data_IF_972923925530
#
_entry.id   IF_972923925530
#
_cell.length_a   1.000
_cell.length_b   1.000
_cell.length_c   1.000
_cell.angle_alpha   90.00
_cell.angle_beta   90.00
_cell.angle_gamma   90.00
#
_symmetry.space_group_name_H-M   'P 1'
#
loop_
_entity.id
_entity.type
_entity.pdbx_description
1 polymer ?
#
# COMPACT_ATOMS: atom_id res chain seq x y z
N UNK A 1 15.22 -13.30 -18.34
CA UNK A 1 15.26 -13.90 -16.85
C UNK A 1 14.78 -12.64 -16.76
N UNK A 2 13.46 -11.93 -16.87
CA UNK A 2 13.57 -10.52 -16.42
C UNK A 2 11.96 -10.70 -15.72
N UNK A 3 10.83 -11.37 -15.75
CA UNK A 3 9.96 -11.48 -14.28
C UNK A 3 9.78 -11.84 -13.26
N UNK A 4 10.96 -12.25 -12.90
CA UNK A 4 10.66 -12.18 -11.41
C UNK A 4 11.20 -10.92 -10.51
N UNK A 5 12.27 -10.45 -11.03
CA UNK A 5 12.48 -8.66 -10.44
C UNK A 5 11.24 -8.08 -10.66
N UNK A 6 10.31 -7.83 -11.46
CA UNK A 6 9.38 -6.75 -11.52
C UNK A 6 8.37 -7.26 -11.13
N UNK A 7 7.81 -8.62 -10.68
CA UNK A 7 7.07 -8.95 -9.60
C UNK A 7 7.45 -8.86 -8.58
N UNK A 8 8.47 -9.16 -7.72
CA UNK A 8 8.59 -8.77 -6.41
C UNK A 8 8.98 -6.87 -6.66
N UNK A 9 9.31 -6.46 -7.38
CA UNK A 9 9.38 -5.06 -7.26
C UNK A 9 8.07 -4.22 -7.46
N UNK A 10 7.19 -4.75 -8.17
CA UNK A 10 6.09 -4.71 -8.21
C UNK A 10 4.56 -4.75 -6.77
N UNK A 11 5.30 -5.83 -6.26
CA UNK A 11 4.66 -6.32 -4.87
C UNK A 11 5.01 -5.62 -4.11
N UNK A 12 6.39 -5.32 -3.88
CA UNK A 12 7.01 -4.04 -2.69
C UNK A 12 5.96 -2.39 -2.83
N UNK A 13 6.06 -2.04 -4.62
CA UNK A 13 5.53 -1.25 -4.58
C UNK A 13 3.92 -0.54 -4.42
N UNK A 14 2.72 -1.83 -4.74
CA UNK A 14 1.85 -2.04 -3.81
C UNK A 14 1.46 -2.26 -2.55
N UNK A 15 2.36 -2.17 -1.45
CA UNK A 15 2.93 -2.27 -0.42
C UNK A 15 3.13 -1.40 0.41
N UNK A 16 3.87 -0.44 -0.46
CA UNK A 16 4.16 1.04 -0.09
C UNK A 16 3.15 2.25 0.03
N UNK A 17 2.21 1.82 -1.31
CA UNK A 17 1.08 2.68 -1.69
C UNK A 17 -0.04 2.39 -0.93
N UNK A 18 -0.43 1.37 -0.16
CA UNK A 18 -1.05 1.01 0.92
C UNK A 18 -0.57 1.31 2.25
N UNK A 19 0.55 1.19 2.40
CA UNK A 19 1.04 2.32 3.48
C UNK A 19 1.25 3.50 3.44
N UNK A 20 1.06 4.42 2.28
CA UNK A 20 1.19 5.48 2.06
C UNK A 20 -0.30 5.89 2.36
N UNK A 21 -1.56 5.16 1.76
CA UNK A 21 -3.08 5.33 2.01
C UNK A 21 -3.11 5.17 3.72
N UNK A 22 -2.84 4.32 4.08
CA UNK A 22 -2.94 4.39 5.83
C UNK A 22 -2.46 5.36 6.31
N UNK A 23 -1.21 5.60 6.08
CA UNK A 23 -0.58 7.04 7.31
C UNK A 23 -1.79 8.43 6.66
N UNK A 24 -2.20 8.43 5.75
CA UNK A 24 -3.12 9.71 5.10
C UNK A 24 -4.32 9.01 6.59
N UNK A 25 -4.60 8.35 6.42
CA UNK A 25 -5.92 7.87 6.67
C UNK A 25 -5.33 8.61 8.52
N UNK A 26 -4.49 7.93 9.03
CA UNK A 26 -4.17 8.69 10.00
C UNK A 26 -4.03 9.95 10.37
N UNK A 27 -3.54 10.24 9.43
CA UNK A 27 -3.02 11.98 9.42
C UNK A 27 -4.32 12.90 9.61
N UNK A 28 -5.12 12.20 8.77
CA UNK A 28 -6.74 13.24 8.17
C UNK A 28 -7.99 12.68 8.86
N UNK A 29 -8.05 12.24 10.24
CA UNK A 29 -9.33 11.99 10.32
C UNK A 29 -10.27 10.79 9.69
N UNK A 30 -9.53 10.02 9.34
CA UNK A 30 -9.83 8.64 8.48
C UNK A 30 -10.79 9.39 7.15
N UNK A 31 -10.25 10.23 6.29
CA UNK A 31 -10.50 10.99 5.25
C UNK A 31 -10.15 10.15 4.15
N UNK A 32 -10.47 9.56 3.23
CA UNK A 32 -9.63 8.96 2.05
C UNK A 32 -8.77 9.61 1.30
N UNK A 33 -7.63 9.32 0.46
CA UNK A 33 -7.12 10.70 -0.34
C UNK A 33 -7.73 10.90 -1.94
N UNK A 34 -8.01 11.44 -2.17
CA UNK A 34 -8.77 12.37 -3.39
C UNK A 34 -7.69 12.22 -4.61
N UNK A 35 -6.56 12.31 -4.45
CA UNK A 35 -5.44 12.18 -5.13
C UNK A 35 -4.33 11.58 -4.68
N UNK A 36 -3.28 11.55 -5.92
CA UNK A 36 -2.01 11.04 -5.84
C UNK A 36 -1.19 12.31 -5.10
N UNK A 37 -1.63 13.70 -5.33
CA UNK A 37 -1.37 15.15 -4.50
C UNK A 37 -1.42 14.60 -2.90
N UNK A 38 -2.62 14.54 -2.63
CA UNK A 38 -2.52 14.12 -1.12
C UNK A 38 -2.07 13.64 -0.44
N UNK A 39 -1.36 11.93 -1.22
CA UNK A 39 -0.60 11.26 -0.33
C UNK A 39 1.23 11.61 -0.62
N UNK A 40 1.63 12.83 -1.16
CA UNK A 40 2.91 13.24 -1.58
C UNK A 40 3.83 13.22 0.03
N UNK A 41 2.74 14.08 0.97
CA UNK A 41 3.40 14.13 2.38
C UNK A 41 3.41 13.09 3.01
N UNK A 42 2.35 11.99 3.02
CA UNK A 42 2.76 10.72 3.33
C UNK A 42 3.71 9.79 2.91
N UNK A 43 4.12 9.93 1.81
CA UNK A 43 5.20 9.07 1.08
C UNK A 43 6.82 10.12 1.73
N UNK A 44 6.56 10.86 2.16
CA UNK A 44 8.19 11.71 2.74
C UNK A 44 8.00 11.09 3.91
N UNK A 45 7.33 10.85 4.85
CA UNK A 45 6.75 10.43 5.98
C UNK A 45 7.31 9.01 6.11
N UNK A 46 6.96 7.78 4.84
CA UNK A 46 7.34 6.49 4.78
C UNK A 46 8.86 6.36 4.27
N UNK A 47 9.36 7.68 3.15
CA UNK A 47 10.74 7.36 2.93
C UNK A 47 11.58 7.80 3.98
N UNK A 48 11.11 8.72 5.01
CA UNK A 48 12.04 8.55 6.53
C UNK A 48 12.00 7.43 7.50
N UNK A 49 10.60 6.91 7.40
CA UNK A 49 10.98 5.46 8.07
C UNK A 49 11.24 4.44 7.57
N UNK A 50 11.84 3.89 5.93
CA UNK A 50 12.27 3.18 5.71
C UNK A 50 14.21 2.57 5.22
N UNK A 51 14.35 4.12 5.24
CA UNK A 51 15.71 4.50 4.70
C UNK A 51 15.96 3.79 3.09
N UNK A 52 14.94 3.32 2.75
CA UNK A 52 15.35 3.29 1.22
C UNK A 52 14.10 3.88 0.32
N UNK A 53 14.23 4.84 -0.53
CA UNK A 53 12.99 5.17 -1.42
C UNK A 53 13.14 5.06 -2.45
N UNK A 54 11.88 4.04 -2.87
CA UNK A 54 11.15 4.26 -4.07
C UNK A 54 10.83 5.63 -4.45
N UNK A 55 11.27 6.21 -5.75
CA UNK A 55 10.86 7.32 -6.47
C UNK A 55 8.99 7.59 -6.46
N UNK A 56 8.34 8.46 -6.37
CA UNK A 56 7.13 8.82 -5.71
C UNK A 56 6.49 8.39 -6.98
N UNK A 57 7.08 9.08 -8.34
CA UNK A 57 6.93 8.72 -9.89
C UNK A 57 6.80 7.46 -10.30
N UNK A 58 7.76 6.79 -9.60
CA UNK A 58 7.71 5.36 -9.65
C UNK A 58 6.67 4.40 -9.36
N UNK A 59 6.13 4.76 -8.00
CA UNK A 59 5.00 4.39 -7.18
C UNK A 59 3.84 5.18 -7.80
N UNK A 60 3.51 6.10 -8.62
CA UNK A 60 2.46 6.25 -9.14
C UNK A 60 2.04 5.61 -10.45
N UNK A 61 3.27 5.85 -11.07
CA UNK A 61 3.19 4.85 -12.27
C UNK A 61 2.89 3.43 -12.38
N UNK A 62 3.16 2.99 -11.34
CA UNK A 62 3.23 1.14 -11.43
C UNK A 62 1.40 0.63 -10.86
N UNK A 63 0.89 1.85 -9.77
CA UNK A 63 0.07 1.63 -8.75
C UNK A 63 -1.07 2.60 -8.86
N UNK A 64 -2.21 1.71 -9.02
CA UNK A 64 -3.36 2.88 -9.11
C UNK A 64 -4.34 2.56 -7.75
N UNK A 65 -4.83 3.76 -7.45
CA UNK A 65 -5.51 3.86 -6.38
C UNK A 65 -6.81 4.62 -6.72
N UNK A 66 -8.02 3.56 -6.22
CA UNK A 66 -9.39 3.81 -6.42
C UNK A 66 -9.49 5.28 -5.54
N UNK A 67 -9.54 6.43 -6.01
CA UNK A 67 -9.76 7.75 -5.76
C UNK A 67 -11.12 8.69 -5.47
N UNK A 68 -11.75 7.82 -5.89
CA UNK A 68 -13.48 8.31 -6.14
C UNK A 68 -14.39 7.33 -4.69
N UNK A 69 -13.69 7.21 -3.81
CA UNK A 69 -14.10 6.53 -2.51
C UNK A 69 -14.24 7.21 -1.36
N UNK A 70 -15.69 6.93 -1.39
CA UNK A 70 -16.30 8.19 0.21
C UNK A 70 -15.98 7.56 1.29
N UNK A 71 -15.26 7.98 2.19
CA UNK A 71 -14.75 7.06 3.58
C UNK A 71 -15.35 6.93 4.40
N UNK A 72 -16.64 7.25 4.52
CA UNK A 72 -17.59 6.90 5.81
C UNK A 72 -18.84 6.04 5.12
N UNK A 73 -18.54 6.27 4.17
CA UNK A 73 -19.53 5.12 3.14
C UNK A 73 -18.47 3.77 2.68
N UNK A 74 -17.04 3.99 2.69
CA UNK A 74 -16.03 2.84 2.93
C UNK A 74 -15.86 2.08 4.63
N UNK A 75 -15.90 2.87 5.49
CA UNK A 75 -16.01 2.50 6.86
C UNK A 75 -16.62 1.47 6.74
N UNK A 76 -18.40 1.71 6.65
CA UNK A 76 -19.69 1.25 7.18
C UNK A 76 -20.04 -0.08 6.14
N UNK A 77 -19.05 -0.03 4.96
CA UNK A 77 -19.42 -1.38 3.35
C UNK A 77 -18.29 -2.10 4.65
N UNK A 78 -16.84 -1.43 4.74
CA UNK A 78 -16.13 -2.68 5.12
C UNK A 78 -16.72 -3.37 6.19
N UNK A 79 -17.38 -2.81 7.65
CA UNK A 79 -17.63 -3.76 8.69
C UNK A 79 -18.82 -4.48 8.23
N UNK A 80 -19.59 -4.61 7.11
CA UNK A 80 -20.62 -5.83 6.43
C UNK A 80 -19.43 -6.63 5.53
N UNK A 81 -18.78 -6.09 4.99
CA UNK A 81 -17.89 -7.23 3.63
C UNK A 81 -16.86 -8.25 4.27
N UNK A 82 -16.57 -9.12 2.90
CA UNK A 82 -15.41 -10.23 3.50
C UNK A 82 -14.43 -9.57 2.89
N UNK A 83 -13.16 -9.52 3.10
CA UNK A 83 -11.76 -9.11 2.61
C UNK A 83 -11.75 -9.50 1.23
N UNK A 84 -12.10 -10.68 0.85
CA UNK A 84 -12.38 -11.02 -0.75
C UNK A 84 -13.16 -10.22 -1.42
N UNK A 85 -13.91 -9.28 -1.05
CA UNK A 85 -14.69 -8.24 -1.85
C UNK A 85 -14.40 -6.75 -1.75
N UNK A 86 -13.36 -6.39 -1.14
CA UNK A 86 -12.38 -5.27 -1.02
C UNK A 86 -11.24 -5.13 -1.88
N UNK A 87 -11.20 -4.41 -2.51
CA UNK A 87 -10.49 -3.92 -3.76
C UNK A 87 -10.40 -2.24 -4.10
N UNK A 88 -9.34 -1.72 -3.46
CA UNK A 88 -8.97 -0.14 -3.89
C UNK A 88 -7.64 0.23 -4.47
N UNK A 89 -6.68 -0.92 -3.85
CA UNK A 89 -5.42 -0.54 -4.57
C UNK A 89 -5.24 -1.78 -5.44
N UNK A 90 -4.43 -1.47 -6.97
CA UNK A 90 -3.97 -2.55 -8.09
C UNK A 90 -3.05 -1.98 -8.52
N UNK A 91 -2.20 -3.02 -9.29
CA UNK A 91 -0.87 -2.25 -9.92
C UNK A 91 -1.46 -2.04 -11.82
N UNK A 92 -1.21 -1.25 -12.28
CA UNK A 92 -1.62 -0.14 -13.23
C UNK A 92 -1.86 -0.86 -14.23
N UNK A 93 -0.55 -2.02 -14.73
CA UNK A 93 -0.58 -2.61 -15.71
C UNK A 93 -1.70 -3.78 -15.78
N UNK A 94 -2.31 -3.70 -14.42
CA UNK A 94 -3.82 -4.65 -14.34
C UNK A 94 -3.18 -6.34 -14.32
N UNK A 95 -1.72 -6.66 -14.00
CA UNK A 95 -1.28 -8.02 -13.20
C UNK A 95 -1.98 -7.67 -11.89
N UNK A 96 -2.05 -8.90 -11.46
CA UNK A 96 -2.02 -9.86 -10.21
C UNK A 96 -0.71 -10.12 -9.34
N UNK A 97 -0.19 -10.23 -8.67
CA UNK A 97 0.63 -10.05 -7.32
C UNK A 97 0.11 -10.43 -6.56
N UNK A 98 0.42 -12.14 -6.41
CA UNK A 98 -0.20 -12.72 -4.97
C UNK A 98 0.84 -13.14 -4.57
N UNK A 99 1.44 -12.68 -3.27
CA UNK A 99 2.24 -12.44 -1.79
C UNK A 99 1.54 -13.01 -0.61
N UNK A 100 1.57 -13.91 -0.34
CA UNK A 100 1.42 -14.46 0.82
C UNK A 100 1.40 -13.97 2.05
N UNK A 101 0.34 -13.67 2.57
CA UNK A 101 0.68 -12.56 4.00
C UNK A 101 0.35 -11.21 3.67
N UNK A 102 1.07 -10.69 2.82
CA UNK A 102 0.66 -9.30 2.83
C UNK A 102 -0.22 -8.42 1.53
N UNK A 103 -0.95 -8.45 1.39
CA UNK A 103 -2.07 -8.24 0.31
C UNK A 103 -2.34 -6.62 0.61
N UNK A 104 -2.55 -5.33 -0.49
CA UNK A 104 -2.34 -3.96 0.18
C UNK A 104 -4.03 -4.06 0.58
N UNK A 105 -4.41 -4.40 -0.03
CA UNK A 105 -6.08 -4.23 -0.18
C UNK A 105 -6.22 -4.75 1.21
N UNK A 106 -6.01 -6.33 1.75
CA UNK A 106 -5.58 -6.26 3.08
C UNK A 106 -5.28 -5.57 4.70
N UNK A 107 -4.10 -4.82 4.05
CA UNK A 107 -4.02 -3.70 4.84
C UNK A 107 -4.72 -2.87 5.04
N UNK A 108 -5.42 -2.28 4.35
CA UNK A 108 -6.43 -1.43 3.96
C UNK A 108 -7.55 -1.70 4.65
N UNK A 109 -8.29 -2.58 4.59
CA UNK A 109 -9.50 -3.93 5.06
C UNK A 109 -9.39 -4.29 7.02
N UNK A 110 -7.93 -4.09 6.88
CA UNK A 110 -7.77 -4.46 8.34
C UNK A 110 -7.41 -3.41 9.08
N UNK A 111 -7.17 -2.24 8.52
CA UNK A 111 -7.40 -0.84 9.03
C UNK A 111 -8.70 -0.15 9.82
N UNK A 112 -9.77 -0.71 8.69
CA UNK A 112 -11.07 -0.22 8.80
C UNK A 112 -11.76 -0.98 9.57
N UNK A 113 -11.53 -2.24 10.14
CA UNK A 113 -11.93 -3.34 10.62
C UNK A 113 -11.38 -3.28 12.36
N UNK A 114 -10.05 -1.99 12.07
CA UNK A 114 -9.65 -2.01 13.64
C UNK A 114 -9.04 -3.06 14.20
N UNK A 115 -8.18 -4.06 13.23
CA UNK A 115 -7.31 -5.34 13.59
C UNK A 115 -6.22 -4.31 13.56
N UNK A 116 -5.27 -4.40 14.49
CA UNK A 116 -4.49 -4.01 14.99
C UNK A 116 -3.25 -4.99 14.38
N UNK A 117 -2.87 -4.82 13.13
CA UNK A 117 -2.08 -5.53 13.04
C UNK A 117 -0.47 -5.09 13.56
N UNK A 118 -0.15 -5.54 14.95
CA UNK A 118 1.34 -5.30 15.42
C UNK A 118 2.39 -5.80 14.64
N UNK A 119 2.87 -5.07 13.53
CA UNK A 119 4.48 -4.78 14.20
C UNK A 119 4.52 -3.95 12.85
N UNK A 120 5.23 -2.96 13.00
CA UNK A 120 6.18 -2.15 11.56
C UNK A 120 6.99 -3.17 11.34
N UNK A 121 7.25 -3.87 10.34
CA UNK A 121 8.79 -4.54 9.98
C UNK A 121 9.26 -3.23 9.19
N UNK A 122 9.98 -2.42 10.09
CA UNK A 122 11.90 -1.97 9.48
C UNK A 122 12.60 -2.61 10.07
N UNK A 123 12.61 -3.89 10.44
CA UNK A 123 13.82 -4.65 10.24
C UNK A 123 13.42 -5.91 9.56
N UNK A 124 13.98 -5.48 8.88
CA UNK A 124 14.48 -6.62 8.09
C UNK A 124 14.78 -6.98 6.34
N UNK A 125 15.06 -6.57 5.68
CA UNK A 125 16.01 -7.71 4.43
C UNK A 125 17.42 -6.69 4.43
N UNK A 126 18.32 -6.95 5.33
CA UNK A 126 19.49 -7.85 5.35
C UNK A 126 19.57 -8.78 4.55
N UNK A 127 19.88 -8.82 3.50
CA UNK A 127 19.42 -10.43 2.39
C UNK A 127 20.35 -9.76 1.29
N UNK A 128 21.32 -10.25 1.91
CA UNK A 128 22.64 -10.49 0.39
C UNK A 128 22.65 -9.87 -1.00
N UNK A 129 23.50 -8.95 -1.48
CA UNK A 129 23.93 -8.65 -2.00
C UNK A 129 24.87 -10.16 -2.89
N UNK A 130 24.28 -10.13 -4.51
CA UNK A 130 25.22 -11.59 -4.73
C UNK A 130 27.13 -10.58 -5.22
N UNK A 131 27.91 -11.02 -3.81
CA UNK A 131 28.99 -10.81 -4.02
C UNK A 131 29.48 -10.52 -5.81
N UNK A 132 30.48 -9.93 -5.78
CA UNK A 132 31.50 -9.68 -6.79
C UNK A 132 31.19 -11.11 -7.92
#
# INVERSE_FOLDING_TARGET
MYSINQNIRNSYAVWWVADMVIEHLRANDNQWPDSWKDLRDDYRTSVDRSGQAWQFEELRSRVSVDFNIDSHALNAAVQQATEAEFRVIWLSDGSTVHWQSHEPNSMVFNYFKGVTSIEPVHTGFGGTSPGK
#
